data_IF_339725648961
#
_entry.id   IF_339725648961
#
_cell.length_a   1.000
_cell.length_b   1.000
_cell.length_c   1.000
_cell.angle_alpha   90.00
_cell.angle_beta   90.00
_cell.angle_gamma   90.00
#
_symmetry.space_group_name_H-M   'P 1'
#
loop_
_entity.id
_entity.type
_entity.pdbx_description
1 polymer ?
#
# COMPACT_ATOMS: atom_id res chain seq x y z
N UNK A 1 -23.67 -11.68 40.55
CA UNK A 1 -22.47 -10.75 40.05
C UNK A 1 -21.33 -11.44 39.12
N UNK A 2 -20.61 -12.54 39.63
CA UNK A 2 -19.63 -12.85 39.22
C UNK A 2 -19.48 -13.95 37.87
N UNK A 3 -21.12 -14.39 37.62
CA UNK A 3 -21.48 -14.79 36.13
C UNK A 3 -21.31 -14.03 34.97
N UNK A 4 -22.29 -12.53 35.35
CA UNK A 4 -21.97 -11.49 34.55
C UNK A 4 -21.11 -11.08 33.81
N UNK A 5 -19.67 -10.52 35.19
CA UNK A 5 -18.55 -10.63 34.51
C UNK A 5 -17.74 -11.18 33.77
N UNK A 6 -17.67 -12.46 34.03
CA UNK A 6 -17.12 -13.40 33.36
C UNK A 6 -17.74 -13.14 31.58
N UNK A 7 -18.72 -13.60 31.65
CA UNK A 7 -19.43 -13.51 30.28
C UNK A 7 -18.84 -11.98 29.60
N UNK A 8 -18.79 -11.13 30.27
CA UNK A 8 -18.40 -9.60 29.90
C UNK A 8 -16.94 -9.99 29.13
N UNK A 9 -16.08 -10.53 30.16
CA UNK A 9 -14.55 -11.22 29.87
C UNK A 9 -14.62 -11.74 28.42
N UNK A 10 -15.19 -12.94 28.26
CA UNK A 10 -15.34 -13.64 27.29
C UNK A 10 -15.29 -12.97 25.93
N UNK A 11 -16.46 -12.12 26.00
CA UNK A 11 -16.99 -11.33 25.17
C UNK A 11 -15.81 -9.86 24.43
N UNK A 12 -15.16 -9.91 25.66
CA UNK A 12 -14.51 -8.61 25.20
C UNK A 12 -12.84 -9.36 24.51
N UNK A 13 -12.49 -10.86 25.03
CA UNK A 13 -11.68 -11.31 24.34
C UNK A 13 -11.79 -11.95 23.23
N UNK A 14 -13.76 -12.18 22.51
CA UNK A 14 -13.71 -12.67 21.21
C UNK A 14 -13.35 -11.49 20.62
N UNK A 15 -13.93 -10.03 20.91
CA UNK A 15 -14.24 -9.11 20.40
C UNK A 15 -12.52 -8.30 19.63
N UNK A 16 -11.45 -8.56 20.47
CA UNK A 16 -10.19 -8.60 20.20
C UNK A 16 -9.95 -9.32 19.28
N UNK A 17 -10.11 -10.54 19.21
CA UNK A 17 -9.42 -11.26 18.21
C UNK A 17 -9.81 -10.98 16.45
N UNK A 18 -11.24 -10.12 16.34
CA UNK A 18 -11.72 -9.84 15.25
C UNK A 18 -10.96 -8.44 14.74
N UNK A 19 -10.16 -7.57 15.70
CA UNK A 19 -9.42 -6.52 15.48
C UNK A 19 -7.95 -7.01 15.13
N UNK A 20 -7.76 -8.28 15.01
CA UNK A 20 -6.30 -8.09 15.06
C UNK A 20 -5.93 -7.95 13.41
N UNK A 21 -5.64 -6.69 13.27
CA UNK A 21 -5.35 -5.98 11.97
C UNK A 21 -3.91 -6.79 11.42
N UNK A 22 -4.22 -7.49 9.77
CA UNK A 22 -3.47 -8.65 9.68
C UNK A 22 -2.86 -7.70 8.64
N UNK A 23 -1.21 -7.86 9.32
CA UNK A 23 0.20 -7.47 9.26
C UNK A 23 0.10 -7.95 7.51
N UNK A 24 0.47 -7.75 6.36
CA UNK A 24 -0.04 -7.44 4.65
C UNK A 24 2.08 -7.98 4.48
N UNK A 25 2.85 -7.82 5.71
CA UNK A 25 3.99 -8.22 5.24
C UNK A 25 4.31 -9.37 6.38
N UNK A 26 4.78 -10.29 5.65
CA UNK A 26 5.81 -11.62 6.18
C UNK A 26 7.25 -11.54 6.04
N UNK A 27 7.73 -11.82 7.00
CA UNK A 27 9.47 -11.89 7.51
C UNK A 27 9.84 -13.60 7.39
N UNK A 28 11.03 -14.30 6.50
CA UNK A 28 11.42 -15.22 6.26
C UNK A 28 13.10 -14.86 5.68
N UNK A 29 13.72 -16.26 6.13
CA UNK A 29 14.46 -16.33 5.77
C UNK A 29 14.98 -17.35 4.36
N UNK A 30 15.72 -17.13 3.31
CA UNK A 30 16.35 -18.55 2.54
C UNK A 30 17.56 -18.10 1.63
N UNK A 31 17.91 -19.50 2.17
CA UNK A 31 19.56 -19.78 1.60
C UNK A 31 20.07 -18.23 2.05
N UNK A 32 20.32 -18.14 3.45
CA UNK A 32 21.47 -16.64 4.00
C UNK A 32 20.65 -15.53 3.61
N UNK A 33 19.57 -15.21 2.59
CA UNK A 33 19.20 -13.82 2.42
C UNK A 33 18.05 -14.03 2.99
N UNK A 34 17.61 -12.57 3.63
CA UNK A 34 16.14 -12.13 4.36
C UNK A 34 15.54 -11.24 3.34
N UNK A 35 14.12 -12.22 3.46
CA UNK A 35 13.28 -11.96 2.76
C UNK A 35 12.20 -11.23 3.06
N UNK A 36 11.33 -10.24 2.90
CA UNK A 36 10.15 -9.89 3.19
C UNK A 36 8.72 -9.76 2.26
N UNK A 37 8.06 -10.35 2.23
CA UNK A 37 6.99 -10.79 1.68
C UNK A 37 5.66 -9.89 1.92
N UNK A 38 5.40 -9.42 0.69
CA UNK A 38 3.95 -8.12 0.63
C UNK A 38 3.07 -9.45 0.38
N UNK A 39 2.20 -9.73 0.61
CA UNK A 39 0.69 -10.23 0.33
C UNK A 39 -0.64 -9.43 0.65
N UNK A 40 -0.98 -8.74 -0.61
CA UNK A 40 -2.37 -7.80 -0.66
C UNK A 40 -3.50 -8.21 -1.64
N UNK A 41 -4.63 -7.83 -1.59
CA UNK A 41 -5.81 -7.71 -2.41
C UNK A 41 -6.30 -6.74 -2.92
N UNK A 42 -5.93 -6.05 -4.39
CA UNK A 42 -7.11 -5.23 -4.35
C UNK A 42 -8.33 -5.39 -4.38
N UNK A 43 -8.89 -4.00 -3.88
CA UNK A 43 -10.27 -3.90 -4.08
C UNK A 43 -10.86 -2.51 -4.78
N UNK A 44 -11.74 -2.72 -5.51
CA UNK A 44 -11.75 -1.83 -6.62
C UNK A 44 -13.04 -1.15 -6.30
N UNK A 45 -13.43 0.18 -6.31
CA UNK A 45 -14.91 0.84 -6.15
C UNK A 45 -14.62 1.74 -7.29
N UNK A 46 -16.43 2.15 -7.79
CA UNK A 46 -16.11 3.28 -8.73
C UNK A 46 -16.59 4.48 -7.97
N UNK A 47 -15.85 5.07 -9.04
CA UNK A 47 -15.86 6.68 -8.40
C UNK A 47 -16.79 7.36 -9.50
N UNK A 48 -17.83 8.50 -9.49
CA UNK A 48 -18.55 8.97 -10.82
C UNK A 48 -17.42 9.84 -11.56
N UNK A 49 -18.45 9.48 -12.68
CA UNK A 49 -16.76 9.99 -13.66
C UNK A 49 -16.09 8.94 -14.37
N UNK A 50 -16.22 7.86 -13.90
CA UNK A 50 -15.80 6.83 -14.82
C UNK A 50 -14.44 5.95 -14.62
N UNK A 51 -14.22 6.59 -13.22
CA UNK A 51 -12.65 6.33 -12.14
C UNK A 51 -13.07 5.28 -11.42
N UNK A 52 -11.95 4.51 -10.76
CA UNK A 52 -11.82 3.77 -10.29
C UNK A 52 -10.84 3.70 -9.17
N UNK A 53 -11.36 3.91 -7.47
CA UNK A 53 -10.52 3.37 -6.80
C UNK A 53 -9.93 2.45 -6.06
N UNK A 54 -8.99 2.90 -5.38
CA UNK A 54 -8.05 1.26 -5.31
C UNK A 54 -8.00 1.28 -3.77
N UNK A 55 -7.41 2.73 -3.49
CA UNK A 55 -7.16 2.90 -2.13
C UNK A 55 -8.75 3.02 -1.18
N UNK A 56 -8.28 2.56 -0.15
CA UNK A 56 -9.45 2.13 1.43
C UNK A 56 -9.76 3.50 2.14
N UNK A 57 -10.19 3.67 2.75
CA UNK A 57 -10.67 4.59 4.07
C UNK A 57 -9.60 4.32 5.19
N UNK A 58 -8.21 5.11 5.14
CA UNK A 58 -7.16 4.88 5.92
C UNK A 58 -6.04 4.20 5.94
N UNK A 59 -6.05 3.88 4.70
CA UNK A 59 -4.82 2.59 3.93
C UNK A 59 -3.83 4.04 3.70
N UNK A 60 -2.67 3.39 3.48
CA UNK A 60 -1.32 4.62 2.74
C UNK A 60 -1.86 4.66 1.36
N UNK A 61 -1.69 5.76 0.51
CA UNK A 61 -1.84 5.58 -0.77
C UNK A 61 -0.89 7.39 -1.35
N UNK A 62 -0.41 7.42 -2.38
CA UNK A 62 -0.05 8.06 -3.76
C UNK A 62 -0.84 9.80 -2.67
N UNK A 63 -0.26 11.01 -2.27
CA UNK A 63 -1.15 11.57 -1.77
C UNK A 63 -0.77 13.39 -3.02
N UNK A 64 -0.01 12.88 -4.09
CA UNK A 64 0.47 14.40 -5.01
C UNK A 64 -1.30 14.47 -5.52
N UNK A 65 -1.53 15.46 -5.64
CA UNK A 65 -2.90 16.14 -6.18
C UNK A 65 -2.75 15.91 -8.11
N UNK A 66 -3.87 15.39 -8.59
CA UNK A 66 -4.11 15.50 -9.76
C UNK A 66 -3.39 13.75 -10.39
N UNK A 67 -2.92 13.36 -9.44
CA UNK A 67 -1.64 12.06 -9.72
C UNK A 67 -2.50 11.10 -9.69
N UNK A 68 -2.45 9.68 -10.29
CA UNK A 68 -3.20 8.57 -9.81
C UNK A 68 -2.97 8.24 -8.50
N UNK A 69 -3.58 8.01 -8.08
CA UNK A 69 -4.54 7.75 -6.40
C UNK A 69 -4.27 5.52 -6.38
N UNK A 70 -3.20 5.64 -6.00
CA UNK A 70 -2.63 4.23 -5.83
C UNK A 70 -2.08 3.68 -4.40
N UNK A 71 -2.59 2.69 -3.76
CA UNK A 71 -2.41 1.96 -2.92
C UNK A 71 -0.24 1.97 -2.69
N UNK A 72 -0.23 2.45 -1.12
CA UNK A 72 1.37 2.00 -0.80
C UNK A 72 1.24 1.50 0.24
N UNK A 73 2.18 0.33 0.48
CA UNK A 73 2.78 -0.22 1.92
C UNK A 73 3.80 -0.08 2.18
N UNK A 74 3.85 0.26 4.06
CA UNK A 74 5.03 0.40 4.37
C UNK A 74 5.22 -0.43 5.55
N UNK A 75 6.79 -0.77 5.74
CA UNK A 75 6.98 -1.81 6.55
C UNK A 75 8.28 -1.26 7.29
N UNK A 76 9.04 -1.59 8.23
CA UNK A 76 10.15 -1.22 9.04
C UNK A 76 11.00 -2.51 9.18
N UNK A 77 12.17 -2.15 9.04
CA UNK A 77 13.18 -3.20 8.88
C UNK A 77 14.06 -2.59 10.12
N UNK A 78 14.84 -3.68 10.92
CA UNK A 78 15.39 -3.42 11.62
C UNK A 78 16.95 -3.83 11.08
N UNK A 79 17.98 -3.01 11.32
CA UNK A 79 19.40 -3.44 10.80
C UNK A 79 20.32 -3.75 11.38
N UNK A 80 21.31 -4.34 11.25
CA UNK A 80 22.53 -4.35 12.53
C UNK A 80 23.76 -3.53 11.50
N UNK A 81 23.87 -2.19 12.55
CA UNK A 81 24.78 -1.18 12.20
C UNK A 81 26.21 -1.80 11.88
N UNK A 82 26.42 -3.11 11.77
CA UNK A 82 28.08 -3.22 11.26
C UNK A 82 28.05 -3.95 9.75
N UNK A 83 26.83 -4.31 9.11
CA UNK A 83 26.58 -4.74 7.81
C UNK A 83 25.87 -3.58 7.26
N UNK A 84 26.09 -3.24 5.56
CA UNK A 84 25.39 -2.75 5.15
C UNK A 84 24.73 -3.39 3.94
N UNK A 85 23.45 -2.90 3.63
CA UNK A 85 22.10 -3.30 2.78
C UNK A 85 22.03 -3.44 1.62
N UNK A 86 21.95 -4.01 1.30
CA UNK A 86 21.66 -3.63 -0.85
C UNK A 86 19.66 -4.38 -0.28
N UNK A 87 18.86 -3.51 -0.90
CA UNK A 87 17.76 -3.86 -1.14
C UNK A 87 16.74 -3.87 -2.43
N UNK A 88 16.26 -5.15 -3.16
CA UNK A 88 15.67 -5.48 -4.21
C UNK A 88 14.29 -6.19 -4.27
N UNK A 89 13.56 -5.49 -5.21
CA UNK A 89 11.83 -5.58 -5.68
C UNK A 89 12.27 -7.09 -5.94
N UNK A 90 11.78 -7.64 -5.96
CA UNK A 90 11.44 -8.80 -6.69
C UNK A 90 9.96 -8.99 -6.70
N UNK A 91 9.11 -9.33 -8.18
CA UNK A 91 7.75 -9.25 -8.76
C UNK A 91 7.83 -10.98 -8.78
N UNK A 92 6.91 -12.08 -7.99
CA UNK A 92 6.89 -13.29 -8.02
C UNK A 92 6.25 -13.53 -9.30
N UNK A 93 4.94 -12.41 -9.13
CA UNK A 93 3.57 -12.39 -9.96
C UNK A 93 3.54 -11.91 -10.54
N UNK A 94 2.19 -11.01 -11.25
CA UNK A 94 1.60 -10.13 -11.67
C UNK A 94 0.62 -10.58 -12.99
N UNK A 95 -0.19 -9.59 -12.76
CA UNK A 95 -1.45 -9.54 -13.21
C UNK A 95 -1.71 -8.65 -13.96
N UNK A 96 -2.62 -8.18 -15.39
CA UNK A 96 -3.15 -6.58 -15.85
C UNK A 96 -4.30 -7.39 -16.31
N UNK A 97 -4.98 -5.22 -15.65
CA UNK A 97 -6.18 -5.20 -15.67
C UNK A 97 -6.56 -4.06 -16.81
N UNK A 98 -7.06 -4.56 -18.40
CA UNK A 98 -7.71 -3.67 -19.19
C UNK A 98 -8.49 -2.72 -18.62
N UNK A 99 -8.91 -1.54 -19.31
CA UNK A 99 -9.97 -0.76 -19.72
C UNK A 99 -10.56 0.11 -18.02
N UNK A 100 -9.07 0.05 -17.42
CA UNK A 100 -9.69 1.29 -16.24
C UNK A 100 -8.42 2.48 -15.58
N UNK A 101 -9.25 3.30 -15.26
CA UNK A 101 -8.75 4.71 -15.23
C UNK A 101 -8.89 4.76 -13.80
N UNK A 102 -7.61 4.93 -13.30
CA UNK A 102 -7.36 5.44 -11.75
C UNK A 102 -8.18 6.49 -11.16
N UNK A 103 -8.64 6.87 -10.13
CA UNK A 103 -9.04 8.39 -9.39
C UNK A 103 -7.67 8.68 -9.39
N UNK A 104 -7.69 10.04 -9.61
CA UNK A 104 -6.43 11.36 -9.74
C UNK A 104 -6.89 11.64 -8.15
N UNK A 105 -5.89 11.52 -7.35
CA UNK A 105 -6.12 12.34 -5.75
C UNK A 105 -6.46 13.40 -5.94
N UNK A 106 -7.39 13.57 -5.13
CA UNK A 106 -8.40 14.98 -4.90
C UNK A 106 -8.07 15.86 -3.30
N UNK A 107 -6.87 15.48 -3.44
CA UNK A 107 -6.24 16.08 -2.22
C UNK A 107 -7.39 15.46 -0.65
N UNK A 108 -7.12 15.78 0.39
CA UNK A 108 -7.23 16.03 1.70
C UNK A 108 -8.18 15.99 2.46
N UNK A 109 -9.36 17.26 2.12
CA UNK A 109 -10.67 17.11 2.52
C UNK A 109 -11.49 16.54 2.75
N UNK A 110 -11.39 15.74 1.94
CA UNK A 110 -12.79 14.88 2.65
C UNK A 110 -12.06 13.30 1.59
N UNK A 111 -13.19 12.47 1.82
CA UNK A 111 -12.61 10.86 1.81
C UNK A 111 -13.65 10.78 0.31
N UNK A 112 -14.41 11.70 0.58
CA UNK A 112 -15.95 10.84 -0.58
C UNK A 112 -15.63 12.00 -1.65
N UNK A 113 -15.62 11.75 -3.05
CA UNK A 113 -15.73 12.28 -4.67
C UNK A 113 -17.00 12.06 -4.71
N UNK A 114 -17.64 13.19 -4.98
CA UNK A 114 -18.65 13.37 -5.82
C UNK A 114 -18.48 14.08 -7.17
N UNK A 115 -17.58 15.03 -7.64
CA UNK A 115 -16.83 15.58 -8.80
C UNK A 115 -15.50 15.38 -8.66
N UNK A 116 -14.91 14.72 -9.95
CA UNK A 116 -13.07 14.77 -9.80
C UNK A 116 -13.12 16.19 -10.63
N UNK A 117 -12.10 16.72 -9.89
CA UNK A 117 -11.91 18.40 -10.36
C UNK A 117 -10.14 18.05 -10.69
N UNK A 118 -9.31 17.87 -9.83
CA UNK A 118 -8.58 18.01 -10.20
C UNK A 118 -7.54 16.64 -10.89
N UNK A 119 -6.92 17.49 -11.51
CA UNK A 119 -6.47 16.10 -12.92
C UNK A 119 -5.04 16.50 -13.31
N UNK A 120 -3.99 16.06 -12.87
CA UNK A 120 -2.88 16.04 -13.92
C UNK A 120 -2.73 15.23 -15.39
N UNK A 121 -3.27 16.43 -16.52
CA UNK A 121 -3.72 16.06 -17.83
C UNK A 121 -2.40 15.37 -18.47
N UNK A 122 -0.87 15.82 -18.04
CA UNK A 122 -0.14 15.70 -18.74
C UNK A 122 0.66 14.05 -18.01
N UNK A 123 0.12 13.42 -17.09
CA UNK A 123 0.56 12.06 -16.74
C UNK A 123 -0.71 11.64 -17.06
N UNK A 124 -1.85 11.82 -17.10
CA UNK A 124 -3.25 10.80 -17.84
C UNK A 124 -2.84 10.23 -19.14
N UNK A 125 -2.42 11.69 -20.30
CA UNK A 125 -2.03 11.60 -21.51
C UNK A 125 -0.53 10.71 -21.44
N UNK A 126 0.17 10.40 -20.27
CA UNK A 126 1.43 10.16 -20.63
C UNK A 126 1.78 8.84 -21.14
N UNK A 127 2.38 8.22 -21.83
CA UNK A 127 2.80 6.84 -22.30
C UNK A 127 3.66 6.15 -20.97
N UNK A 128 4.21 7.01 -20.02
CA UNK A 128 4.98 6.46 -18.69
C UNK A 128 4.21 5.91 -17.78
N UNK A 129 4.73 4.80 -17.39
CA UNK A 129 4.25 4.21 -16.52
C UNK A 129 4.35 4.99 -14.95
N UNK A 130 3.45 5.08 -14.16
CA UNK A 130 3.10 5.67 -12.90
C UNK A 130 3.28 4.40 -11.72
N UNK A 131 3.66 4.46 -10.58
CA UNK A 131 4.70 5.32 -10.18
C UNK A 131 5.98 4.78 -10.99
N UNK A 132 7.18 5.93 -10.95
CA UNK A 132 8.27 5.40 -11.84
C UNK A 132 9.11 4.17 -11.12
N UNK A 133 8.75 4.21 -9.84
CA UNK A 133 9.65 3.30 -8.90
C UNK A 133 8.27 2.47 -8.44
N UNK A 134 8.55 1.07 -7.85
CA UNK A 134 7.47 0.78 -7.04
C UNK A 134 8.06 0.12 -5.41
N UNK A 135 9.46 0.32 -5.48
CA UNK A 135 9.79 0.16 -4.20
C UNK A 135 11.02 1.69 -4.12
N UNK A 136 10.45 2.47 -2.50
CA UNK A 136 11.51 2.92 -2.16
C UNK A 136 12.35 3.02 -0.62
N UNK A 137 13.32 2.79 -0.34
CA UNK A 137 13.78 2.42 0.74
C UNK A 137 14.65 3.56 1.57
N UNK A 138 13.93 4.10 2.88
CA UNK A 138 14.74 5.55 3.85
C UNK A 138 16.18 5.41 3.74
N UNK A 139 16.56 6.07 3.49
CA UNK A 139 18.03 6.61 4.60
C UNK A 139 18.07 5.44 6.10
N UNK A 140 19.45 5.36 6.67
CA UNK A 140 19.49 5.01 7.94
C UNK A 140 18.44 5.56 9.34
N UNK A 141 17.78 5.18 9.66
CA UNK A 141 17.03 5.93 11.18
C UNK A 141 17.84 5.30 11.85
N UNK A 142 18.14 6.22 13.40
CA UNK A 142 18.39 5.35 14.55
C UNK A 142 17.56 6.03 15.62
N UNK A 143 17.38 5.13 16.72
CA UNK A 143 16.26 5.86 17.79
C UNK A 143 16.52 4.80 19.11
N UNK A 144 16.51 5.00 19.94
CA UNK A 144 16.76 4.04 21.06
C UNK A 144 17.90 2.96 21.07
N UNK A 145 19.09 3.43 20.67
CA UNK A 145 19.69 1.84 20.21
C UNK A 145 19.60 1.22 19.11
N UNK A 146 18.71 1.15 18.39
CA UNK A 146 17.89 0.38 17.00
C UNK A 146 18.55 1.30 15.88
N UNK A 147 18.59 0.72 15.00
CA UNK A 147 18.29 1.27 13.62
C UNK A 147 18.20 0.75 12.84
N UNK A 148 17.13 1.36 11.71
CA UNK A 148 16.25 1.08 10.94
C UNK A 148 15.76 1.65 9.77
N UNK A 149 15.34 1.19 8.78
CA UNK A 149 15.06 1.75 7.50
C UNK A 149 13.30 1.54 7.10
N UNK A 150 12.50 2.26 6.39
CA UNK A 150 11.20 2.05 6.10
C UNK A 150 11.02 1.79 4.41
N UNK A 151 10.52 0.58 4.32
CA UNK A 151 10.80 0.25 3.28
C UNK A 151 9.25 0.63 2.49
N UNK A 152 8.92 1.48 1.83
CA UNK A 152 7.58 1.89 1.17
C UNK A 152 7.29 0.80 -0.53
N UNK A 153 6.45 0.35 -0.82
CA UNK A 153 6.02 -0.46 -1.72
C UNK A 153 4.50 -0.25 -2.48
N UNK A 154 4.56 -0.05 -3.97
CA UNK A 154 3.65 0.68 -4.85
C UNK A 154 3.54 -0.81 -5.19
N UNK A 155 2.29 -1.97 -4.96
CA UNK A 155 2.29 -3.47 -6.05
C UNK A 155 1.62 -3.24 -7.06
N UNK A 156 1.60 -1.56 -7.56
CA UNK A 156 0.99 -1.81 -8.74
C UNK A 156 1.99 -1.00 -9.89
N UNK A 157 1.60 -0.78 -11.15
CA UNK A 157 2.12 -0.05 -12.17
C UNK A 157 1.12 0.61 -13.06
N UNK A 158 0.21 1.87 -12.85
CA UNK A 158 -0.48 2.04 -13.61
C UNK A 158 0.18 2.42 -15.15
N UNK A 159 -0.77 2.31 -16.67
CA UNK A 159 0.08 2.86 -17.39
C UNK A 159 -1.07 3.67 -18.21
N UNK A 160 -1.46 5.12 -17.65
CA UNK A 160 -2.73 5.76 -18.44
C UNK A 160 -3.14 6.20 -19.61
N UNK A 161 -2.18 6.29 -20.74
CA UNK A 161 -2.32 6.50 -21.77
C UNK A 161 -3.22 5.12 -22.38
N UNK A 162 -3.01 4.12 -22.06
CA UNK A 162 -3.51 2.13 -22.36
C UNK A 162 -4.78 2.15 -21.61
N UNK A 163 -5.05 3.02 -20.15
CA UNK A 163 -5.94 2.83 -19.41
C UNK A 163 -5.89 0.92 -18.61
N UNK A 164 -4.58 0.79 -18.62
CA UNK A 164 -4.22 -0.21 -17.55
C UNK A 164 -3.22 -0.66 -16.69
N UNK A 165 -3.87 -1.34 -15.51
CA UNK A 165 -2.94 -1.29 -14.57
C UNK A 165 -2.50 -2.91 -13.95
N UNK A 166 -1.35 -2.75 -14.44
CA UNK A 166 -0.63 -3.96 -13.49
C UNK A 166 -0.50 -4.11 -11.83
N UNK A 167 -0.95 -5.42 -12.11
CA UNK A 167 -1.16 -6.16 -10.72
C UNK A 167 -0.17 -6.98 -9.82
N UNK A 168 0.78 -6.61 -8.79
CA UNK A 168 1.77 -7.49 -8.15
C UNK A 168 1.28 -8.50 -7.50
N UNK A 169 1.73 -9.67 -7.27
CA UNK A 169 0.56 -10.46 -6.46
C UNK A 169 2.24 -11.77 -5.77
#
# INVERSE_FOLDING_TARGET
>A
MKRKIWIGIIYMVTLSSLFAYKNKFSFGTSSGVEKIGLSHTPEFSDVNGGYTRLARMGDGHTTEAGMPELPQYTTYYQLDPSKTYDFQFEVLESYTIEDITILPHQGMEKWEVDVVSIINEAIYDSYEPVPAQNMVVSDRSQGRGIEFVSIHVIPYTYYPKYNRLEVYT
#
